data_IF_981495621925
#
_entry.id   IF_981495621925
#
_cell.length_a   1.000
_cell.length_b   1.000
_cell.length_c   1.000
_cell.angle_alpha   90.00
_cell.angle_beta   90.00
_cell.angle_gamma   90.00
#
_symmetry.space_group_name_H-M   'P 1'
#
loop_
_entity.id
_entity.type
_entity.pdbx_description
1 polymer ?
#
# COMPACT_ATOMS: atom_id res chain seq x y z
N UNK A 1 -2.04 28.83 7.75
CA UNK A 1 -2.05 27.13 8.36
C UNK A 1 -1.09 27.15 9.46
N UNK A 2 -1.21 26.16 10.88
CA UNK A 2 -0.49 26.20 11.76
C UNK A 2 0.58 24.90 11.26
N UNK A 3 1.67 25.54 12.02
CA UNK A 3 2.01 24.73 11.57
C UNK A 3 2.27 22.91 11.94
N UNK A 4 1.67 22.66 12.86
CA UNK A 4 1.12 21.59 13.73
C UNK A 4 0.62 20.81 11.85
N UNK A 5 -0.35 20.97 11.40
CA UNK A 5 -1.02 20.38 10.26
C UNK A 5 -0.52 20.29 9.32
N UNK A 6 1.18 21.31 9.20
CA UNK A 6 2.25 20.71 8.03
C UNK A 6 2.38 19.11 8.32
N UNK A 7 3.06 19.22 9.16
CA UNK A 7 3.56 17.93 9.20
C UNK A 7 2.97 16.34 9.25
N UNK A 8 1.68 16.20 9.80
CA UNK A 8 0.92 15.09 9.46
C UNK A 8 0.82 15.04 7.88
N UNK A 9 0.80 16.40 6.97
CA UNK A 9 0.51 16.38 5.40
C UNK A 9 1.57 16.07 4.90
N UNK A 10 2.86 16.59 5.29
CA UNK A 10 4.03 16.64 4.76
C UNK A 10 4.46 14.58 4.62
N UNK A 11 4.37 13.86 6.00
CA UNK A 11 4.11 12.69 6.18
C UNK A 11 3.13 11.79 5.35
N UNK A 12 1.97 12.22 5.14
CA UNK A 12 0.90 11.40 4.46
C UNK A 12 1.95 10.86 2.92
N UNK A 13 2.39 12.74 2.26
CA UNK A 13 2.57 12.62 1.21
C UNK A 13 3.97 12.26 0.70
N UNK A 14 4.81 12.06 2.21
CA UNK A 14 5.92 11.03 2.06
C UNK A 14 6.07 9.90 1.87
N UNK A 15 5.09 9.49 2.76
CA UNK A 15 3.83 8.15 2.53
C UNK A 15 3.77 7.75 1.32
N UNK A 16 3.18 8.03 0.42
CA UNK A 16 2.66 8.21 -0.83
C UNK A 16 3.39 8.23 -1.32
N UNK A 17 4.59 9.04 -2.02
CA UNK A 17 5.28 8.96 -2.70
C UNK A 17 6.39 7.53 -2.61
N UNK A 18 6.87 7.15 -1.30
CA UNK A 18 7.66 6.22 -1.11
C UNK A 18 7.25 4.50 -1.34
N UNK A 19 5.73 5.04 -0.92
CA UNK A 19 4.90 3.26 -1.17
C UNK A 19 4.85 3.46 -2.98
N UNK A 20 4.49 4.56 -3.35
CA UNK A 20 4.27 4.36 -5.07
C UNK A 20 5.40 4.37 -5.42
N UNK A 21 6.35 4.66 -5.29
CA UNK A 21 7.87 4.13 -5.84
C UNK A 21 8.24 2.56 -5.82
N UNK A 22 7.84 2.59 -4.50
CA UNK A 22 8.48 0.74 -4.05
C UNK A 22 7.36 -0.14 -4.47
N UNK A 23 6.17 0.71 -4.94
CA UNK A 23 5.17 -0.38 -5.64
C UNK A 23 5.16 -0.86 -7.11
N UNK A 24 6.38 0.73 -7.63
CA UNK A 24 6.65 0.69 -9.26
C UNK A 24 7.51 -0.52 -9.17
N UNK A 25 8.90 -0.27 -7.79
CA UNK A 25 10.10 -1.34 -7.97
C UNK A 25 9.63 -3.04 -7.83
N UNK A 26 8.56 -3.18 -6.46
CA UNK A 26 8.21 -4.57 -6.36
C UNK A 26 7.09 -5.12 -8.14
N UNK A 27 6.45 -3.88 -8.44
CA UNK A 27 5.65 -4.55 -9.88
C UNK A 27 6.92 -5.29 -10.85
N UNK A 28 8.41 -3.96 -10.94
CA UNK A 28 9.07 -4.40 -11.89
C UNK A 28 9.90 -5.43 -11.77
N UNK A 29 10.44 -5.74 -10.71
CA UNK A 29 10.85 -7.09 -10.49
C UNK A 29 9.98 -8.21 -10.49
N UNK A 30 8.77 -7.99 -10.20
CA UNK A 30 7.62 -9.03 -10.24
C UNK A 30 7.63 -9.52 -11.89
N UNK A 31 8.16 -8.87 -12.82
CA UNK A 31 7.71 -8.85 -14.23
C UNK A 31 8.97 -9.85 -14.75
N UNK A 32 10.13 -10.04 -13.94
CA UNK A 32 10.98 -10.78 -14.59
C UNK A 32 11.29 -12.15 -12.88
N UNK A 33 10.94 -12.12 -11.70
CA UNK A 33 10.98 -12.71 -10.87
C UNK A 33 9.76 -12.79 -10.05
N UNK A 34 9.47 -13.84 -9.12
CA UNK A 34 8.22 -14.39 -8.65
C UNK A 34 7.92 -13.24 -7.43
N UNK A 35 7.03 -12.85 -7.22
CA UNK A 35 6.31 -11.85 -6.40
C UNK A 35 6.60 -11.99 -5.14
N UNK A 36 6.12 -13.51 -4.98
CA UNK A 36 6.66 -14.09 -3.36
C UNK A 36 8.25 -13.75 -2.98
N UNK A 37 9.23 -13.87 -3.66
CA UNK A 37 10.51 -13.87 -4.00
C UNK A 37 10.87 -12.33 -3.53
N UNK A 38 10.15 -11.18 -4.42
CA UNK A 38 10.32 -9.78 -4.21
C UNK A 38 9.75 -9.63 -2.98
N UNK A 39 8.65 -10.22 -2.61
CA UNK A 39 7.97 -9.68 -1.02
C UNK A 39 8.82 -10.12 -0.25
N UNK A 40 9.26 -11.17 -0.31
CA UNK A 40 10.20 -11.79 0.91
C UNK A 40 11.54 -10.83 1.36
N UNK A 41 12.18 -10.18 0.05
CA UNK A 41 13.00 -9.27 -0.29
C UNK A 41 13.10 -7.94 0.74
N UNK A 42 11.68 -7.26 -0.05
CA UNK A 42 10.92 -6.36 0.60
C UNK A 42 11.40 -6.15 2.09
N UNK A 43 9.86 -7.90 2.29
CA UNK A 43 10.21 -7.41 3.95
C UNK A 43 11.18 -7.80 4.56
N UNK A 44 12.42 -8.64 4.45
CA UNK A 44 13.56 -8.36 4.69
C UNK A 44 14.44 -7.41 5.05
N UNK A 45 14.42 -6.90 3.64
CA UNK A 45 15.21 -5.16 3.53
C UNK A 45 14.15 -4.18 4.98
N UNK A 46 13.15 -4.19 4.68
CA UNK A 46 11.98 -3.56 6.07
C UNK A 46 12.72 -3.75 7.40
N UNK A 47 12.47 -4.98 7.69
CA UNK A 47 12.92 -6.23 9.14
C UNK A 47 13.96 -5.03 9.63
N UNK A 48 14.90 -4.75 8.72
CA UNK A 48 16.42 -4.57 8.59
C UNK A 48 16.60 -3.26 9.15
N UNK A 49 15.67 -2.42 8.16
CA UNK A 49 15.72 -1.33 8.52
C UNK A 49 15.19 -1.19 9.41
N UNK A 50 13.81 -1.10 10.31
CA UNK A 50 13.28 -1.02 11.54
C UNK A 50 13.77 -1.57 12.99
N UNK A 51 14.38 -3.10 12.84
CA UNK A 51 15.48 -3.40 13.87
C UNK A 51 16.48 -2.27 13.93
N UNK A 52 17.22 -1.99 12.98
CA UNK A 52 18.53 -0.62 12.95
C UNK A 52 17.62 0.72 13.51
N UNK A 53 16.49 1.48 12.97
CA UNK A 53 16.01 2.56 13.65
C UNK A 53 15.41 2.33 15.14
N UNK A 54 14.89 0.93 15.17
CA UNK A 54 14.70 0.95 16.85
C UNK A 54 15.75 0.88 17.70
N UNK A 55 16.75 0.27 17.50
CA UNK A 55 18.07 0.59 17.96
C UNK A 55 18.96 1.84 17.68
N UNK A 56 18.75 2.53 16.94
CA UNK A 56 19.49 3.96 17.06
C UNK A 56 18.54 4.90 17.79
N UNK A 57 17.53 4.61 17.26
CA UNK A 57 16.33 5.93 18.34
C UNK A 57 16.01 5.46 20.01
N UNK A 58 16.59 4.29 19.95
CA UNK A 58 16.46 3.42 21.46
C UNK A 58 14.86 3.35 21.94
N UNK A 59 13.68 3.11 20.95
CA UNK A 59 12.31 2.71 21.03
C UNK A 59 12.71 1.34 22.26
N UNK A 60 11.77 1.51 22.90
CA UNK A 60 11.74 0.33 23.69
C UNK A 60 10.34 -0.41 22.88
N UNK A 61 10.40 -2.19 23.07
CA UNK A 61 9.25 -3.05 22.27
C UNK A 61 8.17 -2.82 23.48
N UNK A 62 7.22 -2.72 22.77
CA UNK A 62 5.89 -2.99 23.96
C UNK A 62 5.09 -3.83 23.60
N UNK A 63 4.84 -4.70 24.30
CA UNK A 63 4.04 -6.29 24.53
C UNK A 63 2.51 -6.53 24.20
N UNK A 64 1.67 -4.59 24.05
CA UNK A 64 0.57 -4.61 23.47
C UNK A 64 0.44 -4.15 22.14
N UNK A 65 1.39 -3.79 21.28
CA UNK A 65 1.70 -3.75 20.24
C UNK A 65 1.37 -4.63 19.69
N UNK A 66 2.02 -5.83 19.71
CA UNK A 66 2.73 -7.17 18.90
C UNK A 66 1.45 -7.98 18.39
N UNK A 67 -0.12 -8.05 18.90
CA UNK A 67 -1.30 -8.60 18.07
C UNK A 67 -1.45 -8.30 16.96
N UNK A 68 -1.63 -6.83 17.33
CA UNK A 68 -1.87 -5.81 16.46
C UNK A 68 -1.05 -5.79 15.14
N UNK A 69 0.46 -5.95 15.50
CA UNK A 69 1.57 -6.05 14.27
C UNK A 69 1.79 -7.17 13.67
N UNK A 70 1.77 -8.33 14.12
CA UNK A 70 1.19 -9.54 13.69
C UNK A 70 0.02 -9.75 12.60
N UNK A 71 -0.76 -9.10 12.98
CA UNK A 71 -2.27 -9.30 12.18
C UNK A 71 -2.26 -8.68 10.90
N UNK A 72 -1.56 -7.35 11.37
CA UNK A 72 -0.82 -5.72 10.37
C UNK A 72 0.08 -6.51 9.51
N UNK A 73 1.13 -6.95 9.84
CA UNK A 73 1.99 -7.96 9.17
C UNK A 73 1.61 -8.60 8.07
N UNK A 74 0.27 -9.94 8.51
CA UNK A 74 0.22 -10.88 8.05
C UNK A 74 -1.22 -10.37 6.98
N UNK A 75 -1.80 -9.68 7.17
CA UNK A 75 -2.65 -8.51 6.16
C UNK A 75 -2.16 -8.01 5.17
N UNK A 76 -0.90 -7.13 5.59
CA UNK A 76 0.03 -6.03 4.72
C UNK A 76 1.29 -7.38 3.87
N UNK A 77 1.16 -8.62 3.95
CA UNK A 77 1.81 -9.49 3.36
C UNK A 77 0.86 -10.50 2.58
N UNK A 78 -0.38 -9.97 2.61
CA UNK A 78 -1.46 -11.29 1.72
C UNK A 78 -1.44 -10.06 0.57
N UNK A 79 -1.77 -8.36 0.91
CA UNK A 79 -2.39 -7.78 0.20
C UNK A 79 -0.88 -6.82 -0.69
N UNK A 80 0.23 -7.06 -0.33
CA UNK A 80 1.41 -6.81 -1.10
C UNK A 80 2.04 -7.98 -2.25
N UNK A 81 1.73 -9.49 -1.49
CA UNK A 81 1.89 -10.54 -2.47
C UNK A 81 0.88 -10.73 -3.96
N UNK A 82 -0.75 -10.09 -3.56
CA UNK A 82 -1.56 -9.86 -4.80
C UNK A 82 -1.21 -8.87 -5.28
N UNK A 83 -0.76 -7.59 -4.75
CA UNK A 83 -0.49 -6.94 -5.48
C UNK A 83 0.31 -6.01 -6.58
N UNK A 84 1.97 -7.25 -6.19
CA UNK A 84 3.16 -7.28 -6.73
C UNK A 84 2.46 -8.62 -8.17
N UNK A 85 1.82 -9.75 -7.53
CA UNK A 85 1.10 -10.55 -8.73
C UNK A 85 0.38 -9.52 -9.83
N UNK A 86 -0.47 -8.72 -9.16
CA UNK A 86 -0.98 -7.65 -10.23
C UNK A 86 -0.70 -6.86 -11.29
N UNK A 87 0.52 -6.29 -10.56
CA UNK A 87 1.42 -5.19 -11.18
C UNK A 87 2.39 -6.00 -11.96
N UNK A 88 2.88 -6.95 -12.03
CA UNK A 88 3.49 -8.14 -12.98
C UNK A 88 2.48 -8.69 -14.00
N UNK A 89 1.20 -8.41 -14.48
CA UNK A 89 0.51 -8.92 -15.42
C UNK A 89 0.47 -7.38 -16.46
N UNK A 90 1.06 -6.30 -15.87
CA UNK A 90 1.38 -4.99 -17.17
C UNK A 90 0.22 -4.42 -16.92
N UNK A 91 -0.46 -4.56 -15.19
CA UNK A 91 -2.24 -3.79 -15.52
C UNK A 91 -1.40 -2.44 -14.28
N UNK A 92 -0.54 -1.57 -14.13
CA UNK A 92 -0.06 -0.84 -13.03
C UNK A 92 -0.94 0.45 -12.91
N UNK A 93 -1.89 0.62 -14.19
CA UNK A 93 -2.08 1.85 -14.28
C UNK A 93 -3.86 1.38 -14.10
N UNK A 94 -4.07 0.17 -13.65
CA UNK A 94 -5.76 -0.05 -12.84
C UNK A 94 -5.03 -0.78 -11.84
N UNK A 95 -4.38 -2.08 -11.50
CA UNK A 95 -3.97 -2.50 -10.07
C UNK A 95 -4.11 -1.52 -8.63
N UNK A 96 -2.74 -0.37 -9.13
CA UNK A 96 -2.41 0.27 -7.60
C UNK A 96 -3.60 1.03 -7.89
N UNK A 97 -5.07 2.11 -8.30
CA UNK A 97 -5.82 2.94 -8.14
C UNK A 97 -6.77 2.00 -7.38
N UNK A 98 -7.04 0.90 -7.99
CA UNK A 98 -8.57 -0.34 -7.10
C UNK A 98 -7.99 -0.75 -6.14
N UNK A 99 -6.97 -0.80 -5.74
CA UNK A 99 -5.66 -1.74 -4.53
C UNK A 99 -5.94 -0.27 -3.21
N UNK A 100 -5.47 0.67 -4.26
CA UNK A 100 -5.95 2.43 -3.04
C UNK A 100 -7.07 2.26 -2.62
N UNK A 101 -8.27 2.76 -3.52
CA UNK A 101 -9.51 2.56 -3.17
C UNK A 101 -10.51 1.68 -2.07
N UNK A 102 -10.20 0.41 -2.46
CA UNK A 102 -10.11 -0.77 -1.59
C UNK A 102 -9.73 -0.69 -0.45
N UNK A 103 -8.71 -0.41 -0.11
CA UNK A 103 -7.59 -0.34 0.79
C UNK A 103 -8.33 1.04 1.44
N UNK A 104 -8.42 2.51 1.49
CA UNK A 104 -9.27 3.34 2.01
C UNK A 104 -10.38 2.86 2.12
N UNK A 105 -11.40 2.52 1.73
CA UNK A 105 -12.79 2.36 1.88
C UNK A 105 -13.11 1.15 3.06
N UNK A 106 -12.15 0.36 3.21
CA UNK A 106 -12.23 -0.52 4.36
C UNK A 106 -11.97 -0.38 5.54
N UNK A 107 -10.99 0.72 6.49
CA UNK A 107 -11.50 1.40 7.72
C UNK A 107 -12.61 2.10 8.08
N UNK A 108 -12.81 2.81 6.73
CA UNK A 108 -14.20 3.66 6.91
C UNK A 108 -15.32 2.55 6.75
N UNK A 109 -15.40 1.65 6.31
CA UNK A 109 -16.51 0.28 6.20
C UNK A 109 -16.70 -0.37 7.75
N UNK A 110 -15.97 -0.61 8.14
CA UNK A 110 -15.53 -1.16 9.60
C UNK A 110 -16.14 -0.19 10.52
N UNK A 111 -15.34 0.75 10.60
CA UNK A 111 -16.15 2.00 11.65
C UNK A 111 -17.88 2.23 11.35
N UNK A 112 -17.73 2.33 10.11
CA UNK A 112 -19.74 1.93 9.78
C UNK A 112 -20.26 0.96 10.34
N UNK A 113 -19.85 0.15 10.15
CA UNK A 113 -20.53 -1.23 10.87
C UNK A 113 -20.13 -1.02 12.26
N UNK A 114 -19.33 -0.55 12.94
CA UNK A 114 -19.17 -0.57 14.63
C UNK A 114 -19.92 0.44 15.48
N UNK A 115 -19.73 1.59 14.08
CA UNK A 115 -19.88 3.08 15.32
C UNK A 115 -20.74 3.82 14.71
N UNK A 116 -21.11 3.55 13.57
CA UNK A 116 -22.16 3.86 12.89
C UNK A 116 -22.27 4.72 11.55
N UNK A 117 -22.74 5.55 10.89
CA UNK A 117 -23.12 6.43 9.85
C UNK A 117 -21.46 7.17 9.40
N UNK A 118 -21.02 6.81 8.66
CA UNK A 118 -19.33 7.10 8.44
C UNK A 118 -19.46 8.92 7.95
N UNK A 119 -20.62 9.36 7.35
CA UNK A 119 -21.28 10.82 7.29
C UNK A 119 -21.61 10.72 5.76
N UNK A 120 -21.76 11.86 4.69
CA UNK A 120 -21.82 12.43 3.72
C UNK A 120 -20.76 11.77 2.61
N UNK A 121 -19.65 12.81 3.23
CA UNK A 121 -18.03 13.10 2.04
C UNK A 121 -17.95 11.40 2.40
N UNK A 122 -17.43 10.30 3.23
CA UNK A 122 -17.05 9.67 3.24
C UNK A 122 -17.96 8.49 2.43
N UNK A 123 -19.33 8.28 2.47
CA UNK A 123 -19.88 7.81 1.78
C UNK A 123 -20.44 8.07 0.18
N UNK A 124 -20.30 9.18 -0.06
CA UNK A 124 -20.04 9.36 -1.32
C UNK A 124 -18.34 8.76 -1.87
N UNK A 125 -17.43 9.16 -1.22
CA UNK A 125 -16.31 8.56 -1.28
C UNK A 125 -16.29 7.25 -1.72
N UNK A 126 -16.80 6.30 -0.72
CA UNK A 126 -17.42 4.94 -1.04
C UNK A 126 -17.66 4.61 -2.23
N UNK A 127 -19.03 5.21 -2.83
CA UNK A 127 -19.49 5.47 -3.99
C UNK A 127 -18.76 5.60 -5.21
N UNK A 128 -17.83 6.79 -4.87
CA UNK A 128 -17.30 7.54 -5.86
C UNK A 128 -16.13 6.19 -6.36
N UNK A 129 -15.49 5.82 -5.54
CA UNK A 129 -14.22 4.45 -5.24
C UNK A 129 -15.00 3.27 -5.98
N UNK A 130 -16.71 3.03 -5.78
CA UNK A 130 -16.76 1.50 -6.44
C UNK A 130 -16.96 2.02 -8.46
N UNK A 131 -17.39 3.15 -8.05
CA UNK A 131 -17.85 3.46 -9.59
C UNK A 131 -16.54 3.64 -10.61
N UNK A 132 -15.34 4.12 -9.66
CA UNK A 132 -13.79 4.35 -10.32
C UNK A 132 -13.25 2.89 -10.27
N UNK A 133 -13.62 2.04 -9.77
CA UNK A 133 -13.08 0.58 -9.76
C UNK A 133 -13.85 0.11 -11.05
N UNK A 134 -15.30 0.00 -11.35
CA UNK A 134 -16.03 -0.41 -12.07
C UNK A 134 -16.10 0.30 -13.43
N UNK A 135 -15.27 1.35 -13.68
CA UNK A 135 -14.91 2.15 -15.00
C UNK A 135 -13.59 1.61 -15.40
N UNK A 136 -12.58 1.14 -14.68
CA UNK A 136 -10.90 0.97 -14.74
C UNK A 136 -11.15 -0.41 -15.14
N UNK A 137 -11.97 -1.32 -14.73
CA UNK A 137 -11.92 -2.71 -14.48
C UNK A 137 -12.59 -3.44 -16.16
N UNK A 138 -13.43 -2.46 -17.05
CA UNK A 138 -13.71 -2.95 -17.96
C UNK A 138 -12.84 -3.07 -18.82
N UNK A 139 -12.53 -3.84 -19.42
CA UNK A 139 -11.93 -4.74 -21.11
C UNK A 139 -11.33 -3.87 -21.61
N UNK A 140 -10.43 -3.38 -22.07
CA UNK A 140 -9.86 -2.48 -23.31
C UNK A 140 -9.55 -2.84 -24.43
N UNK A 141 -9.90 -3.19 -25.56
CA UNK A 141 -9.37 -3.85 -26.82
C UNK A 141 -9.00 -4.83 -26.98
N UNK A 142 -8.21 -5.34 -26.98
CA UNK A 142 -8.00 -7.10 -27.10
C UNK A 142 -7.36 -7.57 -25.30
N UNK A 143 -7.48 -6.45 -24.51
CA UNK A 143 -6.72 -6.93 -23.02
C UNK A 143 -7.32 -7.97 -22.80
N UNK A 144 -6.15 -8.72 -22.19
CA UNK A 144 -6.75 -9.69 -21.20
C UNK A 144 -7.84 -9.15 -20.36
N UNK A 145 -8.81 -9.32 -19.93
CA UNK A 145 -9.34 -9.10 -18.10
C UNK A 145 -8.82 -9.12 -17.13
N UNK A 146 -7.51 -7.83 -16.73
CA UNK A 146 -7.17 -7.56 -15.69
C UNK A 146 -7.63 -8.17 -14.41
N UNK A 147 -6.40 -9.19 -13.63
CA UNK A 147 -6.74 -9.89 -12.23
C UNK A 147 -7.83 -8.99 -11.20
N UNK A 148 -8.88 -8.47 -11.31
CA UNK A 148 -9.36 -7.50 -10.18
C UNK A 148 -9.44 -8.26 -9.31
N UNK A 149 -9.60 -9.57 -9.05
CA UNK A 149 -9.40 -10.31 -7.83
C UNK A 149 -8.47 -9.87 -7.00
N UNK A 150 -7.38 -10.42 -7.97
CA UNK A 150 -5.92 -10.05 -6.79
C UNK A 150 -5.67 -7.92 -6.64
N UNK A 151 -5.97 -7.58 -7.00
CA UNK A 151 -6.43 -5.66 -7.19
C UNK A 151 -7.30 -6.01 -5.82
N UNK A 152 -8.22 -6.16 -5.91
CA UNK A 152 -8.87 -6.12 -4.35
C UNK A 152 -8.95 -6.49 -3.44
N UNK A 153 -8.18 -8.22 -3.30
CA UNK A 153 -7.02 -8.60 -2.14
C UNK A 153 -6.26 -8.01 -2.17
N UNK A 154 -5.45 -7.35 -2.97
CA UNK A 154 -4.67 -6.03 -2.54
C UNK A 154 -4.75 -5.26 -1.47
N UNK A 155 -6.35 -4.49 -2.17
CA UNK A 155 -6.46 -3.48 -1.05
C UNK A 155 -7.20 -3.93 -0.04
N UNK A 156 -8.05 -4.84 0.27
CA UNK A 156 -8.26 -5.31 1.43
C UNK A 156 -7.39 -5.53 2.15
N UNK A 157 -6.17 -5.98 1.69
CA UNK A 157 -5.29 -6.57 2.88
C UNK A 157 -4.57 -5.19 3.35
N UNK A 158 -4.32 -4.07 2.54
CA UNK A 158 -3.34 -2.68 2.63
C UNK A 158 -4.86 -2.37 4.15
N UNK A 159 -6.12 -2.33 3.87
CA UNK A 159 -6.88 -1.88 4.75
C UNK A 159 -6.88 -2.64 5.61
N UNK A 160 -6.95 -4.05 5.91
CA UNK A 160 -6.50 -4.59 6.85
C UNK A 160 -5.30 -4.52 7.64
N UNK A 161 -3.96 -4.02 6.75
CA UNK A 161 -3.08 -3.75 7.53
C UNK A 161 -3.04 -1.94 8.34
N UNK A 162 -3.89 -1.18 7.81
CA UNK A 162 -4.24 0.07 8.06
C UNK A 162 -5.21 0.05 9.59
N UNK A 163 -5.97 -0.84 9.56
CA UNK A 163 -6.76 -0.87 10.70
C UNK A 163 -6.68 -1.63 12.26
N UNK A 164 -5.79 -2.54 11.65
CA UNK A 164 -4.29 -3.10 12.96
C UNK A 164 -3.61 -1.77 13.34
N UNK A 165 -2.95 -1.71 12.16
CA UNK A 165 -1.75 -0.59 13.19
C UNK A 165 -2.32 0.49 13.35
N UNK A 166 -3.18 0.93 13.21
CA UNK A 166 -4.20 2.09 13.91
C UNK A 166 -4.06 1.72 15.41
N UNK A 167 -4.04 0.40 16.07
CA UNK A 167 -3.70 0.24 17.45
C UNK A 167 -2.72 0.02 17.62
N UNK A 168 -1.06 0.32 17.29
CA UNK A 168 -0.13 0.22 17.43
C UNK A 168 0.41 1.57 18.40
N UNK A 169 1.52 1.98 19.41
CA UNK A 169 1.63 3.20 19.80
C UNK A 169 3.19 3.14 19.72
N UNK A 170 4.27 2.24 19.73
CA UNK A 170 5.34 2.35 18.72
C UNK A 170 5.73 2.65 17.15
N UNK A 171 6.42 2.92 17.03
CA UNK A 171 6.98 3.47 15.62
C UNK A 171 8.01 2.18 14.75
N UNK A 172 8.95 2.10 15.36
CA UNK A 172 9.76 0.85 14.92
C UNK A 172 9.55 -0.57 15.35
N UNK A 173 9.29 -0.89 16.19
CA UNK A 173 9.27 -1.96 16.73
C UNK A 173 7.79 -3.17 16.48
N UNK A 174 6.64 -2.61 16.25
CA UNK A 174 5.53 -2.66 15.59
C UNK A 174 5.81 -3.35 14.02
N UNK A 175 6.49 -2.13 13.63
CA UNK A 175 6.75 -2.01 11.76
C UNK A 175 7.64 -3.46 11.52
N UNK A 176 8.46 -3.72 12.95
CA UNK A 176 9.88 -4.51 12.39
C UNK A 176 8.81 -5.89 12.71
N UNK A 177 8.03 -5.94 13.79
CA UNK A 177 7.56 -7.06 14.01
C UNK A 177 6.43 -7.57 13.20
N UNK A 178 5.43 -6.27 12.61
CA UNK A 178 4.75 -6.64 10.77
C UNK A 178 5.76 -6.94 10.00
N UNK A 179 6.88 -6.60 9.50
CA UNK A 179 7.98 -7.44 8.27
C UNK A 179 7.95 -8.67 8.90
N UNK A 180 8.42 -9.11 10.02
CA UNK A 180 8.76 -10.22 10.48
C UNK A 180 7.61 -11.12 10.13
N UNK A 181 6.36 -10.93 10.24
CA UNK A 181 5.54 -11.61 10.11
C UNK A 181 5.31 -12.08 8.81
N UNK A 182 5.21 -10.76 8.04
CA UNK A 182 4.91 -10.98 6.60
C UNK A 182 6.50 -11.70 5.92
N UNK A 183 7.91 -11.46 6.31
CA UNK A 183 8.83 -12.18 5.65
C UNK A 183 8.63 -13.47 6.13
N UNK A 184 8.33 -13.86 7.20
CA UNK A 184 7.70 -15.77 8.15
C UNK A 184 6.84 -16.25 7.11
N UNK A 185 5.81 -15.52 6.92
CA UNK A 185 4.69 -16.04 6.17
C UNK A 185 4.78 -16.49 4.77
N UNK A 186 5.49 -15.38 3.79
CA UNK A 186 5.92 -15.59 2.39
C UNK A 186 7.09 -16.73 2.43
N UNK A 187 8.11 -17.26 3.36
CA UNK A 187 9.54 -17.68 2.93
C UNK A 187 9.28 -19.30 2.85
N UNK A 188 8.01 -20.06 3.12
CA UNK A 188 7.98 -21.30 2.59
C UNK A 188 7.72 -21.19 1.04
N UNK A 189 6.74 -20.09 0.61
CA UNK A 189 6.57 -20.14 -0.63
C UNK A 189 7.41 -19.38 -1.75
N UNK A 190 8.03 -18.14 -1.37
CA UNK A 190 9.45 -17.90 -1.76
C UNK A 190 10.37 -18.97 -1.87
N UNK A 191 10.82 -19.70 -0.99
CA UNK A 191 11.61 -21.04 -1.23
C UNK A 191 11.35 -21.46 -2.48
N UNK A 192 10.22 -22.18 -2.89
CA UNK A 192 9.81 -22.63 -3.71
C UNK A 192 9.72 -21.96 -5.08
N UNK A 193 9.39 -20.94 -5.40
CA UNK A 193 9.26 -20.10 -6.33
C UNK A 193 10.62 -19.63 -7.13
N UNK A 194 10.69 -20.04 -8.25
CA UNK A 194 11.63 -19.63 -9.56
C UNK A 194 11.10 -19.21 -10.76
N UNK A 195 11.92 -18.27 -11.85
CA UNK A 195 13.13 -17.63 -11.09
C UNK A 195 12.73 -16.49 -9.57
N UNK A 196 14.23 -16.28 -8.81
CA UNK A 196 14.35 -15.49 -7.86
C UNK A 196 14.93 -14.08 -8.33
N UNK A 197 14.82 -13.07 -7.85
CA UNK A 197 15.56 -11.84 -8.35
C UNK A 197 16.84 -11.70 -8.75
N UNK A 198 17.27 -11.55 -10.12
CA UNK A 198 19.27 -11.45 -9.90
C UNK A 198 19.44 -9.93 -9.90
N UNK A 199 20.73 -10.08 -9.97
CA UNK A 199 21.40 -8.88 -10.27
C UNK A 199 20.86 -7.58 -10.63
N UNK A 200 20.29 -7.69 -12.30
CA UNK A 200 19.22 -6.86 -12.96
C UNK A 200 17.88 -6.58 -12.25
N UNK A 201 17.39 -7.34 -11.34
CA UNK A 201 16.36 -7.33 -10.41
C UNK A 201 16.45 -6.58 -9.02
N UNK A 202 17.90 -6.39 -8.88
CA UNK A 202 18.35 -6.19 -7.76
C UNK A 202 17.86 -4.24 -7.29
N UNK A 203 18.23 -3.83 -8.43
CA UNK A 203 17.89 -2.17 -7.63
C UNK A 203 16.24 -1.92 -8.26
N UNK A 204 15.33 -2.98 -8.93
CA UNK A 204 13.94 -2.73 -8.08
C UNK A 204 13.45 -3.12 -6.94
N UNK A 205 13.81 -4.22 -6.48
CA UNK A 205 13.77 -4.90 -4.90
C UNK A 205 14.28 -4.01 -4.04
N UNK A 206 15.44 -3.56 -4.42
CA UNK A 206 15.76 -2.40 -3.14
C UNK A 206 14.89 -0.95 -2.87
N UNK A 207 14.32 -0.40 -4.59
CA UNK A 207 13.26 0.19 -4.14
C UNK A 207 12.32 -0.05 -3.35
N UNK A 208 11.32 -1.45 -3.93
CA UNK A 208 10.41 -2.14 -3.46
C UNK A 208 10.68 -2.08 -1.65
N UNK A 209 11.13 -2.42 -1.45
CA UNK A 209 11.63 -2.77 -0.06
C UNK A 209 11.95 -1.63 0.61
N UNK A 210 12.65 -0.65 0.74
CA UNK A 210 12.56 0.66 0.91
C UNK A 210 11.76 1.66 0.86
N UNK A 211 10.75 1.63 -0.59
CA UNK A 211 9.86 2.39 -0.87
C UNK A 211 8.55 1.67 0.02
N UNK A 212 8.74 0.83 0.58
CA UNK A 212 7.51 -0.14 1.40
C UNK A 212 7.85 0.17 2.59
N UNK A 213 9.46 0.46 3.15
CA UNK A 213 9.63 0.17 4.40
C UNK A 213 9.47 1.87 4.80
N UNK A 214 9.48 2.89 3.93
CA UNK A 214 9.84 4.50 4.16
C UNK A 214 8.15 4.62 4.36
N UNK A 215 7.84 4.36 3.27
CA UNK A 215 5.85 4.71 3.46
C UNK A 215 5.55 3.92 4.45
N UNK A 216 6.02 2.72 4.74
CA UNK A 216 5.60 2.70 6.54
C UNK A 216 5.83 3.27 7.73
N UNK A 217 6.92 3.73 7.37
CA UNK A 217 7.56 4.55 8.78
C UNK A 217 6.65 6.30 8.80
N UNK A 218 7.01 6.47 7.15
CA UNK A 218 5.95 8.01 6.91
C UNK A 218 4.41 8.11 7.37
N UNK A 219 3.77 6.69 6.71
CA UNK A 219 2.19 6.47 7.34
C UNK A 219 1.68 6.55 9.10
N UNK A 220 3.04 5.94 9.90
CA UNK A 220 3.29 5.31 11.20
C UNK A 220 3.56 7.41 11.71
N UNK A 221 4.24 7.52 11.06
CA UNK A 221 5.01 9.43 11.80
C UNK A 221 3.67 10.33 11.65
N UNK A 222 2.79 9.70 10.23
CA UNK A 222 1.68 10.68 10.08
C UNK A 222 0.41 11.14 10.92
N UNK A 223 0.60 9.10 11.17
CA UNK A 223 -0.73 8.99 12.16
C UNK A 223 -0.66 9.03 13.43
N UNK A 224 1.15 9.41 13.87
CA UNK A 224 1.11 9.81 15.30
C UNK A 224 1.28 11.57 15.53
N UNK A 225 1.30 12.27 14.24
CA UNK A 225 1.73 14.00 14.19
C UNK A 225 0.98 14.25 13.81
N UNK A 226 -0.70 13.37 13.60
CA UNK A 226 -2.11 14.40 13.15
C UNK A 226 -2.65 13.35 13.65
N UNK A 227 -4.26 12.97 13.05
CA UNK A 227 -5.05 12.42 12.82
C UNK A 227 -4.56 10.93 11.70
N UNK A 228 -5.28 10.00 11.98
CA UNK A 228 -4.54 8.86 11.48
C UNK A 228 -5.33 8.35 9.76
N UNK A 229 -6.86 9.27 9.97
CA UNK A 229 -7.45 9.26 9.08
C UNK A 229 -7.18 10.36 7.90
N UNK A 230 -6.28 11.16 8.19
CA UNK A 230 -5.41 11.92 7.28
C UNK A 230 -3.95 11.35 6.70
N UNK A 231 -3.51 10.69 7.96
CA UNK A 231 -2.06 9.66 6.78
C UNK A 231 -2.93 8.50 6.60
N UNK A 232 -3.85 7.80 6.84
CA UNK A 232 -4.12 6.88 5.64
C UNK A 232 -4.70 7.84 4.30
N UNK A 233 -5.09 8.46 4.32
CA UNK A 233 -5.82 8.96 3.02
C UNK A 233 -4.68 9.63 2.10
N UNK A 234 -3.99 10.45 2.74
CA UNK A 234 -2.31 11.05 2.35
C UNK A 234 -1.52 9.91 1.42
N UNK A 235 -1.67 8.89 2.19
CA UNK A 235 -0.86 7.37 2.11
C UNK A 235 -1.43 6.96 1.39
N UNK A 236 -2.35 6.55 0.80
CA UNK A 236 -3.39 5.74 0.10
C UNK A 236 -3.44 6.99 -1.56
N UNK A 237 -2.78 7.91 -1.81
CA UNK A 237 -2.70 8.74 -2.60
C UNK A 237 -1.36 7.52 -3.67
N UNK A 238 -0.82 6.69 -3.06
CA UNK A 238 0.33 6.14 -3.57
C UNK A 238 0.14 5.51 -5.29
N UNK A 239 -0.71 5.40 -5.43
CA UNK A 239 -1.14 4.92 -6.81
C UNK A 239 -0.78 6.00 -7.82
N UNK A 240 -1.02 7.16 -7.23
CA UNK A 240 -0.56 8.38 -8.29
C UNK A 240 0.98 8.29 -8.63
N UNK A 241 1.71 8.13 -7.85
CA UNK A 241 3.08 7.89 -7.71
C UNK A 241 3.50 6.47 -8.66
N UNK A 242 2.80 5.64 -8.76
CA UNK A 242 2.86 3.72 -8.98
C UNK A 242 2.62 4.42 -10.58
N UNK A 243 1.61 4.86 -10.72
CA UNK A 243 0.77 5.30 -12.05
C UNK A 243 2.16 6.40 -13.29
N UNK A 244 2.21 7.58 -12.18
CA UNK A 244 3.39 8.64 -12.81
C UNK A 244 4.56 8.05 -13.22
N UNK A 245 5.24 7.20 -12.82
CA UNK A 245 6.59 6.38 -12.76
C UNK A 245 6.60 5.42 -13.82
N UNK A 246 4.85 4.74 -14.03
CA UNK A 246 5.08 4.10 -15.06
C UNK A 246 4.49 4.89 -16.50
N UNK A 247 4.42 5.94 -16.18
CA UNK A 247 4.30 6.42 -17.29
C UNK A 247 5.25 7.11 -17.77
N UNK A 248 6.37 8.18 -16.80
CA UNK A 248 7.51 8.06 -17.11
C UNK A 248 8.53 7.21 -17.90
N UNK A 249 8.39 6.16 -17.01
CA UNK A 249 9.86 5.00 -17.29
C UNK A 249 9.33 4.25 -18.46
N UNK A 250 7.99 3.40 -18.24
CA UNK A 250 7.59 2.75 -19.27
C UNK A 250 6.80 3.15 -20.45
N UNK A 251 6.61 4.71 -20.17
CA UNK A 251 5.90 5.09 -21.67
C UNK A 251 4.38 4.81 -21.77
N UNK A 252 4.07 3.85 -20.34
CA UNK A 252 2.18 3.45 -20.65
C UNK A 252 1.45 4.36 -21.02
N UNK A 253 0.67 4.63 -22.24
CA UNK A 253 -0.35 5.00 -22.63
C UNK A 253 -1.61 4.43 -22.30
N UNK A 254 -2.07 5.58 -21.07
CA UNK A 254 -3.73 5.09 -20.41
C UNK A 254 -4.59 5.84 -21.14
N UNK A 255 -5.31 4.82 -21.59
CA UNK A 255 -6.94 5.63 -21.82
C UNK A 255 -7.42 6.86 -21.73
N UNK A 256 -8.77 7.25 -22.52
CA UNK A 256 -8.92 8.21 -21.77
C UNK A 256 -9.81 8.10 -20.64
N UNK A 257 -10.09 6.74 -20.69
CA UNK A 257 -10.88 6.06 -19.85
C UNK A 257 -10.35 5.88 -18.04
N UNK A 258 -9.66 5.17 -18.55
CA UNK A 258 -8.47 5.05 -17.33
C UNK A 258 -8.04 6.06 -16.64
N UNK A 259 -7.76 6.76 -17.69
CA UNK A 259 -7.37 8.52 -16.96
C UNK A 259 -8.30 8.92 -15.78
N UNK A 260 -9.65 9.03 -16.60
CA UNK A 260 -11.31 8.98 -15.43
C UNK A 260 -10.75 8.26 -14.62
N UNK A 261 -11.39 7.11 -14.66
CA UNK A 261 -10.94 6.56 -13.43
C UNK A 261 -9.90 6.14 -12.59
N UNK A 262 -8.70 6.51 -12.45
CA UNK A 262 -7.92 6.84 -12.07
C UNK A 262 -8.16 8.22 -11.24
N UNK A 263 -8.68 9.44 -11.96
CA UNK A 263 -9.02 10.39 -11.36
C UNK A 263 -10.13 10.48 -10.65
N UNK A 264 -11.24 9.31 -11.04
CA UNK A 264 -12.64 9.28 -10.10
C UNK A 264 -12.01 8.04 -8.81
N UNK A 265 -11.17 7.47 -9.11
CA UNK A 265 -10.56 6.58 -7.34
C UNK A 265 -9.51 8.04 -6.64
N UNK A 266 -8.85 8.55 -7.11
CA UNK A 266 -8.31 9.93 -6.33
C UNK A 266 -9.21 10.80 -5.48
N UNK A 267 -10.17 10.96 -6.69
CA UNK A 267 -11.36 12.06 -5.83
C UNK A 267 -11.92 10.85 -4.36
N UNK A 268 -12.09 9.88 -5.06
CA UNK A 268 -13.02 9.02 -3.81
C UNK A 268 -12.22 8.93 -2.75
N UNK A 269 -11.01 8.78 -2.89
CA UNK A 269 -10.00 8.56 -1.77
C UNK A 269 -9.60 10.11 -0.57
N UNK A 270 -9.92 11.04 -1.85
CA UNK A 270 -10.10 12.91 -1.14
C UNK A 270 -11.32 12.55 0.01
N UNK A 271 -12.64 11.86 -1.11
CA UNK A 271 -14.15 12.10 -0.07
C UNK A 271 -14.16 11.49 1.20
N UNK A 272 -13.66 10.08 0.93
CA UNK A 272 -13.06 9.21 2.48
C UNK A 272 -12.54 9.91 3.24
N UNK A 273 -11.60 10.85 2.48
CA UNK A 273 -11.22 11.57 3.64
C UNK A 273 -11.31 12.39 4.57
N UNK A 274 -12.47 13.22 4.00
CA UNK A 274 -13.12 14.56 4.79
C UNK A 274 -14.51 14.63 5.19
N UNK A 275 -14.14 13.03 5.88
CA UNK A 275 -15.26 12.60 7.59
C UNK A 275 -14.41 11.84 8.10
#
# INVERSE_FOLDING_TARGET
>A
MDASLLLPLGFGLLSALTWGAGDFGGGMASRRAHAQAVVLWASGIGLLLFLLLAQVFGEAPQGRDLPYALLGGASGALGLLAFYRALAQGEMGLAAPVAGVVGAALPVALGALLEGWPGLFPALGMGLGLLAVWLVSRPEGRARPGNLGLALLAGLGFGGFYAFMDRVEGLFYPAAWAKLTAFLLVLPAALRARPWPGGREAPWVLLAGLGDAGGNLFFLLAAQAGRLDVAAVLSSFYPVFTVLLAWLVLKERLSRRRLTGVGLSLLAMALIALG
#
